data_IF_127885983076
#
_entry.id   IF_127885983076
#
_cell.length_a   1.000
_cell.length_b   1.000
_cell.length_c   1.000
_cell.angle_alpha   90.00
_cell.angle_beta   90.00
_cell.angle_gamma   90.00
#
_symmetry.space_group_name_H-M   'P 1'
#
loop_
_entity.id
_entity.type
_entity.pdbx_description
1 polymer ?
#
# COMPACT_ATOMS: atom_id res chain seq x y z
N UNK A 1 29.84 7.16 -70.63
CA UNK A 1 29.46 6.53 -69.68
C UNK A 1 29.06 7.08 -68.75
N UNK A 2 27.30 7.54 -68.87
CA UNK A 2 26.99 8.29 -68.13
C UNK A 2 25.21 8.02 -67.79
N UNK A 3 25.10 6.60 -68.26
CA UNK A 3 23.76 6.29 -67.73
C UNK A 3 23.58 5.52 -66.38
N UNK A 4 24.41 4.35 -66.73
CA UNK A 4 24.41 3.86 -65.38
C UNK A 4 24.98 4.35 -64.16
N UNK A 5 25.94 5.08 -64.17
CA UNK A 5 26.18 5.86 -63.27
C UNK A 5 24.77 7.03 -62.68
N UNK A 6 23.97 7.66 -63.60
CA UNK A 6 23.04 8.43 -63.15
C UNK A 6 21.78 7.47 -62.64
N UNK A 7 21.72 5.86 -63.05
CA UNK A 7 20.46 4.97 -62.08
C UNK A 7 21.21 4.66 -61.06
N UNK A 8 22.47 4.80 -61.06
CA UNK A 8 23.01 3.72 -59.54
C UNK A 8 23.13 4.93 -58.39
N UNK A 9 23.41 5.98 -58.77
CA UNK A 9 23.35 7.14 -58.05
C UNK A 9 21.53 7.41 -57.70
N UNK A 10 20.40 7.37 -58.64
CA UNK A 10 19.15 6.89 -58.31
C UNK A 10 18.63 5.91 -56.69
N UNK A 11 19.08 4.75 -57.08
CA UNK A 11 18.81 3.70 -56.63
C UNK A 11 19.43 4.00 -55.09
N UNK A 12 20.56 4.42 -54.69
CA UNK A 12 21.50 4.83 -53.64
C UNK A 12 20.34 5.97 -53.05
N UNK A 13 19.97 7.34 -53.58
CA UNK A 13 19.29 8.20 -52.90
C UNK A 13 18.33 7.41 -52.45
N UNK A 14 17.04 6.52 -53.82
CA UNK A 14 16.06 6.11 -52.95
C UNK A 14 16.11 5.52 -51.50
N UNK A 15 16.97 4.48 -51.64
CA UNK A 15 17.60 3.70 -50.32
C UNK A 15 18.06 4.59 -48.96
N UNK A 16 18.62 5.59 -49.27
CA UNK A 16 18.82 6.53 -48.38
C UNK A 16 17.57 7.36 -47.62
N UNK A 17 16.77 7.71 -48.84
CA UNK A 17 15.45 8.77 -48.42
C UNK A 17 14.66 7.05 -47.68
N UNK A 18 14.58 6.27 -47.70
CA UNK A 18 13.91 5.08 -47.33
C UNK A 18 13.83 4.97 -45.88
N UNK A 19 15.45 4.28 -45.90
CA UNK A 19 16.19 4.30 -44.33
C UNK A 19 16.08 5.53 -43.35
N UNK A 20 15.67 6.65 -44.01
CA UNK A 20 15.66 8.12 -42.91
C UNK A 20 14.36 7.90 -42.78
N UNK A 21 13.26 7.85 -43.63
CA UNK A 21 11.90 7.45 -43.16
C UNK A 21 11.51 6.52 -42.20
N UNK A 22 11.90 4.93 -42.07
CA UNK A 22 11.98 4.48 -41.44
C UNK A 22 12.75 4.84 -39.80
N UNK A 23 13.58 4.89 -40.26
CA UNK A 23 14.05 5.69 -38.84
C UNK A 23 13.38 6.95 -37.78
N UNK A 24 12.64 7.69 -38.57
CA UNK A 24 12.22 8.97 -38.37
C UNK A 24 10.56 8.33 -37.78
N UNK A 25 9.82 6.88 -38.71
CA UNK A 25 8.72 6.75 -38.02
C UNK A 25 9.13 5.54 -36.65
N UNK A 26 10.27 4.77 -36.53
CA UNK A 26 10.38 4.13 -35.53
C UNK A 26 11.12 5.10 -34.30
N UNK A 27 11.36 6.71 -34.49
CA UNK A 27 11.73 7.19 -33.77
C UNK A 27 10.42 7.90 -32.61
N UNK A 28 9.74 8.10 -33.59
CA UNK A 28 7.92 8.89 -33.59
C UNK A 28 7.86 7.81 -32.72
N UNK A 29 7.23 6.58 -33.41
CA UNK A 29 6.71 5.53 -32.49
C UNK A 29 7.40 5.22 -31.22
N UNK A 30 8.37 5.58 -30.91
CA UNK A 30 9.07 5.13 -29.95
C UNK A 30 8.72 6.38 -28.60
N UNK A 31 8.82 7.49 -29.44
CA UNK A 31 8.64 8.64 -28.54
C UNK A 31 6.69 8.78 -28.53
N UNK A 32 6.44 8.20 -29.21
CA UNK A 32 5.07 8.11 -28.97
C UNK A 32 4.28 7.32 -27.85
N UNK A 33 4.95 6.17 -27.77
CA UNK A 33 5.25 4.87 -26.84
C UNK A 33 5.61 5.12 -25.79
N UNK A 34 6.72 6.23 -25.18
CA UNK A 34 7.35 6.43 -24.19
C UNK A 34 7.16 7.07 -23.11
N UNK A 35 5.90 7.85 -23.52
CA UNK A 35 4.79 8.79 -22.20
C UNK A 35 4.57 8.03 -21.28
N UNK A 36 4.87 7.62 -20.72
CA UNK A 36 4.22 7.12 -19.51
C UNK A 36 3.07 7.87 -19.15
N UNK A 37 1.90 6.83 -18.87
CA UNK A 37 0.76 7.81 -18.60
C UNK A 37 0.79 9.09 -17.76
N UNK A 38 0.58 10.03 -17.49
CA UNK A 38 1.15 11.40 -16.31
C UNK A 38 0.16 10.99 -15.36
N UNK A 39 0.04 10.78 -14.29
CA UNK A 39 -0.74 10.65 -13.05
C UNK A 39 -1.61 11.85 -12.52
N UNK A 40 -2.75 11.44 -12.73
CA UNK A 40 -3.95 12.50 -11.87
C UNK A 40 -3.74 13.45 -10.83
N UNK A 41 -3.27 12.58 -9.75
CA UNK A 41 -2.36 13.49 -8.64
C UNK A 41 -2.24 14.51 -8.64
N UNK A 42 -2.02 15.66 -7.79
CA UNK A 42 -0.79 17.10 -7.94
C UNK A 42 -0.64 17.10 -6.16
N UNK A 43 1.17 17.11 -5.59
CA UNK A 43 1.73 17.17 -4.64
C UNK A 43 1.18 18.59 -3.80
N UNK A 44 1.15 19.48 -4.69
CA UNK A 44 0.96 20.55 -3.86
C UNK A 44 -0.86 20.92 -3.91
N UNK A 45 -1.52 20.57 -4.53
CA UNK A 45 -2.94 21.15 -5.00
C UNK A 45 -3.75 20.10 -4.50
N UNK A 46 -5.52 20.38 -4.06
CA UNK A 46 -5.92 19.80 -4.18
C UNK A 46 -6.92 19.72 -5.33
N UNK A 47 -7.23 18.27 -5.56
CA UNK A 47 -7.76 18.09 -7.49
C UNK A 47 -9.20 17.64 -6.92
N UNK A 48 -10.40 17.51 -7.53
CA UNK A 48 -11.58 17.34 -7.26
C UNK A 48 -11.84 15.88 -7.88
N UNK A 49 -12.66 14.62 -7.26
CA UNK A 49 -12.91 13.42 -7.62
C UNK A 49 -14.08 13.32 -8.12
N UNK A 50 -14.96 12.81 -8.97
CA UNK A 50 -16.41 12.40 -8.09
C UNK A 50 -16.89 11.10 -7.90
N UNK A 51 -17.55 11.01 -6.86
CA UNK A 51 -17.78 9.58 -6.59
C UNK A 51 -18.85 9.21 -6.63
N UNK A 52 -18.70 8.13 -7.96
CA UNK A 52 -19.77 7.73 -8.89
C UNK A 52 -19.89 6.41 -8.69
N UNK A 53 -19.57 5.73 -7.36
CA UNK A 53 -20.12 4.17 -6.70
C UNK A 53 -19.89 4.54 -5.38
N UNK A 54 -21.02 4.00 -4.76
CA UNK A 54 -20.74 3.82 -2.98
C UNK A 54 -21.31 2.29 -3.36
N UNK A 55 -20.45 1.31 -2.26
CA UNK A 55 -21.18 0.15 -1.67
C UNK A 55 -21.36 0.28 -0.58
N UNK A 56 -22.33 -0.33 0.72
CA UNK A 56 -22.04 -0.69 2.20
C UNK A 56 -21.81 -1.85 2.23
N UNK A 57 -20.20 -2.27 2.99
CA UNK A 57 -19.74 -3.61 3.00
C UNK A 57 -20.15 -4.33 4.80
N UNK A 58 -20.38 -3.12 5.60
CA UNK A 58 -20.76 -3.09 6.67
C UNK A 58 -21.36 -2.41 7.38
N UNK A 59 -21.92 -2.63 9.15
CA UNK A 59 -22.41 -1.83 9.52
C UNK A 59 -21.70 -0.25 9.23
N UNK A 60 -20.33 -0.39 9.28
CA UNK A 60 -18.95 0.76 10.07
C UNK A 60 -18.51 0.80 8.38
N UNK A 61 -18.35 -0.12 7.46
CA UNK A 61 -17.81 0.12 6.53
C UNK A 61 -18.52 0.45 5.24
N UNK A 62 -17.49 1.25 4.33
CA UNK A 62 -18.22 1.30 3.05
C UNK A 62 -16.97 1.33 2.14
N UNK A 63 -17.33 1.19 0.36
CA UNK A 63 -16.22 1.16 -0.28
C UNK A 63 -17.08 2.71 -1.30
N UNK A 64 -15.97 3.24 -1.37
CA UNK A 64 -16.13 4.79 -2.44
C UNK A 64 -15.05 5.09 -3.91
N UNK A 65 -15.93 4.59 -4.70
CA UNK A 65 -15.08 4.36 -5.91
C UNK A 65 -15.14 6.14 -6.79
N UNK A 66 -14.14 6.70 -6.82
CA UNK A 66 -14.08 7.58 -7.59
C UNK A 66 -13.67 7.78 -9.16
N UNK A 67 -14.25 8.73 -10.11
CA UNK A 67 -13.99 8.46 -11.53
C UNK A 67 -12.96 9.15 -11.43
N UNK A 68 -11.98 8.86 -12.49
CA UNK A 68 -10.33 9.32 -12.83
C UNK A 68 -11.09 10.39 -14.35
N UNK A 69 -10.49 11.58 -14.36
CA UNK A 69 -10.57 12.36 -15.89
C UNK A 69 -11.25 11.85 -17.14
N UNK A 70 -10.27 10.22 -17.17
CA UNK A 70 -10.40 9.70 -18.43
C UNK A 70 -10.75 8.50 -18.02
N UNK A 71 -11.46 7.04 -18.62
CA UNK A 71 -11.31 5.73 -18.61
C UNK A 71 -10.08 5.11 -18.46
N UNK A 72 -8.88 5.96 -19.38
CA UNK A 72 -7.89 5.32 -19.19
C UNK A 72 -6.66 6.24 -18.67
N UNK A 73 -7.42 6.84 -17.25
CA UNK A 73 -6.35 7.70 -16.89
C UNK A 73 -5.96 6.93 -15.58
N UNK A 74 -4.94 7.39 -15.11
CA UNK A 74 -4.45 6.32 -13.99
C UNK A 74 -4.28 7.32 -12.87
N UNK A 75 -4.16 6.78 -11.46
CA UNK A 75 -4.44 7.88 -10.47
C UNK A 75 -3.13 8.79 -9.98
N UNK A 76 -1.93 7.72 -10.32
CA UNK A 76 -0.23 7.87 -10.27
C UNK A 76 0.05 7.74 -8.92
N UNK A 77 -0.47 6.46 -8.25
CA UNK A 77 0.00 6.74 -6.70
C UNK A 77 1.19 5.86 -6.77
N UNK A 78 2.45 6.54 -6.40
CA UNK A 78 3.57 5.45 -6.15
C UNK A 78 3.21 4.35 -5.00
N UNK A 79 3.44 2.79 -5.33
CA UNK A 79 3.29 1.83 -3.82
C UNK A 79 3.98 2.27 -3.14
N UNK A 80 3.17 1.86 -1.82
CA UNK A 80 3.95 2.83 -0.48
C UNK A 80 3.49 4.12 -0.29
N UNK A 81 2.84 4.76 -0.55
CA UNK A 81 2.48 6.27 -0.73
C UNK A 81 0.61 6.14 -0.82
N UNK A 82 0.70 7.48 -0.07
CA UNK A 82 -1.00 7.55 -0.17
C UNK A 82 -1.45 9.24 -0.22
N UNK A 83 -2.83 8.92 -0.39
CA UNK A 83 -3.31 10.39 -0.65
C UNK A 83 -3.85 10.92 0.68
N UNK A 84 -3.99 12.44 0.55
CA UNK A 84 -4.51 13.50 1.74
C UNK A 84 -6.06 13.78 1.44
N UNK A 85 -6.94 13.31 1.72
CA UNK A 85 -8.80 13.42 1.19
C UNK A 85 -8.80 14.99 2.45
N UNK A 86 -9.41 15.94 1.80
CA UNK A 86 -10.06 16.90 2.57
C UNK A 86 -11.72 16.90 2.59
N UNK A 87 -12.27 17.20 3.55
CA UNK A 87 -13.75 17.03 3.65
C UNK A 87 -14.21 17.48 5.13
N UNK A 88 -15.64 18.05 5.70
CA UNK A 88 -15.76 18.28 6.44
C UNK A 88 -16.16 17.66 7.39
N UNK A 89 -16.35 17.90 9.01
CA UNK A 89 -17.17 17.60 10.00
C UNK A 89 -18.78 17.95 10.17
N UNK A 90 -19.14 17.49 11.31
CA UNK A 90 -20.63 17.50 11.75
C UNK A 90 -20.73 19.25 11.85
N UNK A 91 -19.13 19.67 12.41
CA UNK A 91 -19.82 21.28 12.78
C UNK A 91 -19.29 22.28 11.26
N UNK A 92 -19.01 21.50 10.50
CA UNK A 92 -18.90 22.34 9.09
C UNK A 92 -17.25 22.86 8.62
N UNK A 93 -16.31 22.43 9.87
CA UNK A 93 -15.35 22.41 10.01
C UNK A 93 -14.16 21.57 8.96
N UNK A 94 -13.09 21.81 8.13
CA UNK A 94 -12.58 21.55 7.27
C UNK A 94 -11.71 20.21 8.36
N UNK A 95 -11.49 19.14 7.78
CA UNK A 95 -10.38 17.75 8.13
C UNK A 95 -9.82 17.57 6.32
N UNK A 96 -8.92 17.17 7.11
CA UNK A 96 -7.63 16.47 6.10
C UNK A 96 -7.17 15.20 6.39
N UNK A 97 -7.36 14.40 6.22
CA UNK A 97 -7.18 13.03 6.68
C UNK A 97 -6.54 11.98 5.29
N UNK A 98 -4.80 11.26 6.19
CA UNK A 98 -4.58 10.25 4.65
C UNK A 98 -5.02 9.38 4.84
N UNK A 99 -5.60 8.66 3.21
CA UNK A 99 -5.80 7.17 2.80
C UNK A 99 -5.17 6.67 1.44
N UNK A 100 -5.34 5.12 1.92
CA UNK A 100 -4.58 4.59 0.88
C UNK A 100 -5.52 4.00 0.14
N UNK A 101 -5.51 4.37 -1.38
CA UNK A 101 -6.54 3.29 -1.89
C UNK A 101 -6.40 2.12 -2.39
N UNK A 102 -7.73 1.45 -2.37
CA UNK A 102 -7.09 -0.55 -2.66
C UNK A 102 -7.15 -0.55 -4.27
N UNK A 103 -6.75 0.36 -5.14
CA UNK A 103 -7.18 -0.02 -6.43
C UNK A 103 -5.38 0.77 -6.72
N UNK A 104 -4.89 -0.29 -8.19
CA UNK A 104 -3.47 0.26 -8.35
C UNK A 104 -3.70 1.08 -9.74
N UNK A 105 -2.42 1.51 -10.13
CA UNK A 105 -2.47 2.24 -11.60
C UNK A 105 -2.64 1.57 -12.89
N UNK A 106 -2.73 -0.34 -12.24
CA UNK A 106 -3.33 -0.85 -13.50
C UNK A 106 -4.98 -1.03 -13.47
N UNK A 107 -5.66 -0.38 -12.34
CA UNK A 107 -6.73 -0.57 -12.26
C UNK A 107 -7.45 1.13 -12.89
N UNK A 108 -7.29 1.20 -14.11
CA UNK A 108 -7.53 2.35 -14.87
C UNK A 108 -8.93 3.03 -14.49
N UNK A 109 -9.09 4.60 -14.96
CA UNK A 109 -10.43 4.81 -15.02
C UNK A 109 -10.69 5.23 -13.40
N UNK A 110 -10.45 4.60 -12.99
CA UNK A 110 -11.05 4.92 -11.41
C UNK A 110 -10.05 4.37 -10.22
N UNK A 111 -10.49 5.12 -8.60
CA UNK A 111 -9.61 4.48 -7.54
C UNK A 111 -10.50 4.46 -6.60
N UNK A 112 -10.32 2.94 -5.87
CA UNK A 112 -11.31 2.90 -4.57
C UNK A 112 -10.76 3.34 -3.57
N UNK A 113 -11.42 3.87 -2.35
CA UNK A 113 -11.34 3.68 -1.36
C UNK A 113 -12.30 2.85 -0.11
N UNK A 114 -11.99 1.96 0.84
CA UNK A 114 -12.37 1.56 1.70
C UNK A 114 -11.95 2.03 2.90
N UNK A 115 -13.69 2.57 3.86
CA UNK A 115 -13.48 3.55 4.73
C UNK A 115 -14.32 2.80 5.75
N UNK A 116 -13.63 2.63 7.11
CA UNK A 116 -14.55 2.64 8.27
C UNK A 116 -14.96 3.73 8.96
N UNK A 117 -16.19 4.10 9.37
CA UNK A 117 -16.58 5.25 9.30
C UNK A 117 -16.45 4.63 10.92
N UNK A 118 -15.88 5.58 11.89
CA UNK A 118 -15.84 5.92 13.42
C UNK A 118 -17.27 6.92 14.02
N UNK A 119 -18.12 6.90 14.97
CA UNK A 119 -18.95 7.23 15.20
C UNK A 119 -18.68 8.81 15.56
N UNK A 120 -17.72 8.97 16.66
CA UNK A 120 -17.42 10.59 16.78
C UNK A 120 -16.08 10.40 15.75
N UNK A 121 -16.11 10.22 14.37
CA UNK A 121 -14.69 10.38 13.29
C UNK A 121 -15.03 11.87 12.64
N UNK A 122 -14.44 13.12 12.64
CA UNK A 122 -14.51 13.99 12.29
C UNK A 122 -14.65 13.77 10.35
N UNK A 123 -13.54 13.26 9.80
CA UNK A 123 -13.61 12.47 8.69
C UNK A 123 -14.67 11.50 8.43
N UNK A 124 -14.65 10.67 9.25
CA UNK A 124 -16.06 9.64 9.17
C UNK A 124 -17.63 10.38 9.19
N UNK A 125 -17.58 11.84 9.41
CA UNK A 125 -18.66 12.30 9.27
C UNK A 125 -18.85 12.48 7.35
N UNK A 126 -17.91 13.11 7.09
CA UNK A 126 -17.73 13.54 6.01
C UNK A 126 -18.14 12.19 4.82
N UNK A 127 -17.98 11.41 5.27
CA UNK A 127 -17.97 10.03 4.38
C UNK A 127 -19.30 9.61 4.57
N UNK A 128 -19.92 9.58 5.82
CA UNK A 128 -20.75 9.03 6.25
C UNK A 128 -22.40 9.87 5.16
N UNK A 129 -22.24 11.52 4.92
CA UNK A 129 -22.87 12.25 4.76
C UNK A 129 -22.65 11.89 2.80
N UNK A 130 -21.34 11.31 2.50
CA UNK A 130 -21.46 11.59 1.10
C UNK A 130 -21.92 11.05 0.25
N UNK A 131 -22.94 11.72 -1.08
CA UNK A 131 -23.67 10.82 -2.22
C UNK A 131 -23.29 10.63 -3.24
N UNK A 132 -23.64 9.69 -4.14
CA UNK A 132 -23.10 9.60 -5.61
C UNK A 132 -23.01 10.91 -6.17
N UNK A 133 -22.12 11.27 -6.83
CA UNK A 133 -22.32 12.60 -7.90
C UNK A 133 -21.39 13.53 -7.00
N UNK A 134 -21.27 13.73 -5.76
CA UNK A 134 -20.74 14.13 -4.64
C UNK A 134 -19.57 14.50 -5.43
N UNK A 135 -18.23 15.69 -4.86
CA UNK A 135 -16.93 15.27 -4.85
C UNK A 135 -16.40 15.20 -3.81
N UNK A 136 -14.96 14.38 -3.97
CA UNK A 136 -13.58 14.50 -2.72
C UNK A 136 -12.57 15.35 -3.73
N UNK A 137 -12.39 15.98 -2.49
CA UNK A 137 -10.81 16.92 -2.37
C UNK A 137 -9.69 15.97 -2.30
N UNK A 138 -8.93 16.00 -3.55
CA UNK A 138 -7.44 15.10 -2.86
C UNK A 138 -6.12 15.17 -3.47
N UNK A 139 -5.23 15.30 -2.22
CA UNK A 139 -3.94 15.88 -2.71
C UNK A 139 -2.73 14.47 -2.59
N UNK A 140 -2.08 14.75 -2.91
CA UNK A 140 -0.89 13.34 -3.34
C UNK A 140 0.04 13.55 -4.53
N UNK A 141 0.69 12.51 -4.55
CA UNK A 141 1.06 11.22 -3.35
C UNK A 141 1.82 11.70 -2.52
N UNK A 142 1.80 11.64 -0.97
CA UNK A 142 2.36 11.47 -0.01
C UNK A 142 3.30 10.21 0.36
N UNK A 143 4.19 10.67 1.36
CA UNK A 143 4.34 9.25 2.20
C UNK A 143 6.17 9.46 1.36
N UNK A 144 6.99 8.89 2.94
CA UNK A 144 8.56 8.44 2.42
C UNK A 144 8.39 7.27 1.82
N UNK A 145 8.09 6.56 1.72
CA UNK A 145 8.16 4.80 1.40
C UNK A 145 7.52 4.63 0.36
N UNK A 146 8.40 4.15 -0.67
CA UNK A 146 8.42 3.71 -2.22
C UNK A 146 8.68 2.44 -2.05
N UNK A 147 8.18 1.38 -2.56
CA UNK A 147 8.09 0.23 -3.02
C UNK A 147 9.22 -0.33 -4.49
N UNK A 148 9.99 -0.54 -4.65
CA UNK A 148 10.75 -1.16 -5.87
C UNK A 148 10.28 -2.99 -6.23
N UNK A 149 10.09 -3.34 -7.12
CA UNK A 149 10.29 -4.56 -7.68
C UNK A 149 11.47 -5.45 -7.18
N UNK A 150 11.68 -6.60 -6.82
CA UNK A 150 13.08 -6.89 -6.15
C UNK A 150 13.72 -6.61 -4.93
N UNK A 151 13.10 -5.38 -4.30
CA UNK A 151 13.82 -4.79 -3.46
C UNK A 151 14.31 -5.05 -2.28
N UNK A 152 13.76 -6.48 -1.65
CA UNK A 152 13.72 -7.71 -0.84
C UNK A 152 12.94 -8.67 -0.93
N UNK A 153 13.93 -9.77 -0.83
CA UNK A 153 13.59 -11.23 -0.77
C UNK A 153 12.17 -11.61 -0.25
N UNK A 154 11.42 -11.34 0.78
CA UNK A 154 10.59 -11.12 1.69
C UNK A 154 9.98 -10.02 2.71
N UNK A 155 8.43 -10.14 2.78
CA UNK A 155 8.03 -8.60 3.26
C UNK A 155 6.87 -9.03 3.69
N UNK A 156 7.36 -8.74 5.15
CA UNK A 156 6.24 -8.76 6.07
C UNK A 156 5.64 -8.03 6.54
N UNK A 157 4.28 -8.07 7.31
CA UNK A 157 3.50 -6.93 7.00
C UNK A 157 2.28 -7.12 8.41
N UNK A 158 2.22 -6.03 9.01
CA UNK A 158 1.33 -6.30 10.13
C UNK A 158 0.42 -5.34 10.18
N UNK A 159 -1.04 -5.65 10.59
CA UNK A 159 -2.23 -4.67 10.07
C UNK A 159 -3.15 -4.91 10.91
N UNK A 160 -3.49 -3.68 11.52
CA UNK A 160 -5.28 -3.73 12.44
C UNK A 160 -6.27 -3.17 12.13
N UNK A 161 -6.94 -3.35 11.93
CA UNK A 161 -8.56 -2.37 11.43
C UNK A 161 -8.16 -2.29 10.00
N UNK A 162 -8.18 -0.75 9.70
CA UNK A 162 -8.21 0.11 8.53
C UNK A 162 -6.69 0.09 7.88
N UNK A 163 -5.73 -0.06 8.73
CA UNK A 163 -4.46 -0.26 8.78
C UNK A 163 -4.07 -1.27 7.18
N UNK A 164 -5.13 -2.20 6.99
CA UNK A 164 -4.72 -3.09 5.69
C UNK A 164 -4.81 -2.19 4.82
N UNK A 165 -5.53 -1.37 4.07
CA UNK A 165 -5.58 -0.73 3.01
C UNK A 165 -3.93 -0.25 2.60
N UNK A 166 -2.99 0.00 2.91
CA UNK A 166 -1.82 0.40 2.69
C UNK A 166 -0.94 -1.11 2.43
N UNK A 167 -1.09 -2.02 3.57
CA UNK A 167 -0.59 -3.50 3.47
C UNK A 167 -0.97 -3.97 1.94
N UNK A 168 -2.46 -3.91 1.89
CA UNK A 168 -3.02 -4.29 0.42
C UNK A 168 -2.76 -4.07 -0.93
N UNK A 169 -2.34 -2.40 -0.81
CA UNK A 169 -1.92 -1.93 -1.84
C UNK A 169 -0.44 -2.57 -2.18
N UNK A 170 0.72 -2.48 -1.48
CA UNK A 170 1.71 -3.22 -1.67
C UNK A 170 1.57 -4.33 -1.94
N UNK A 171 0.97 -5.46 -1.17
CA UNK A 171 0.57 -6.75 -1.40
C UNK A 171 0.28 -7.14 -2.82
N UNK A 172 -0.48 -6.49 -3.54
CA UNK A 172 -1.19 -6.58 -4.53
C UNK A 172 -0.51 -6.12 -5.94
N UNK A 173 0.51 -4.76 -5.63
CA UNK A 173 1.60 -4.60 -6.01
C UNK A 173 2.62 -5.57 -6.61
N UNK A 174 3.14 -6.06 -5.51
CA UNK A 174 4.04 -7.07 -5.87
C UNK A 174 3.42 -8.80 -5.79
N UNK A 175 2.20 -9.11 -5.81
CA UNK A 175 1.78 -10.33 -6.44
C UNK A 175 1.77 -10.61 -7.87
N UNK A 176 0.65 -9.14 -7.93
CA UNK A 176 0.12 -9.05 -9.72
C UNK A 176 1.55 -8.68 -10.60
N UNK A 177 2.58 -8.58 -10.06
CA UNK A 177 3.92 -8.05 -10.90
C UNK A 177 4.79 -9.56 -11.22
N UNK A 178 4.31 -9.96 -12.18
CA UNK A 178 4.91 -11.29 -12.72
C UNK A 178 6.46 -11.38 -12.91
N UNK A 179 7.50 -10.28 -12.81
CA UNK A 179 8.75 -9.82 -12.49
C UNK A 179 9.05 -9.56 -11.12
N UNK A 180 8.10 -9.80 -10.50
CA UNK A 180 8.57 -9.54 -8.77
C UNK A 180 8.27 -11.20 -8.03
N UNK A 181 9.22 -11.61 -7.30
CA UNK A 181 9.83 -12.54 -6.59
C UNK A 181 9.65 -12.62 -5.31
N UNK A 182 9.37 -11.55 -4.57
CA UNK A 182 9.10 -11.35 -3.24
C UNK A 182 7.85 -11.93 -2.37
N UNK A 183 8.17 -12.67 -1.55
CA UNK A 183 7.44 -13.39 -1.02
C UNK A 183 6.69 -12.49 -0.14
N UNK A 184 5.29 -12.71 0.12
CA UNK A 184 4.23 -11.84 1.14
C UNK A 184 4.07 -12.34 2.12
N UNK A 185 3.96 -12.08 3.45
CA UNK A 185 3.78 -12.65 4.88
C UNK A 185 3.03 -11.39 5.39
N UNK A 186 1.37 -11.41 5.64
CA UNK A 186 0.50 -10.57 6.04
C UNK A 186 0.08 -11.52 7.51
N UNK A 187 0.26 -10.38 8.86
CA UNK A 187 -0.57 -11.13 9.95
C UNK A 187 -1.61 -9.72 10.20
N UNK A 188 -2.76 -10.39 10.26
CA UNK A 188 -3.53 -9.61 10.55
C UNK A 188 -4.65 -9.55 11.71
N UNK A 189 -4.75 -8.32 12.60
CA UNK A 189 -5.26 -8.23 13.30
C UNK A 189 -6.82 -7.45 13.60
N UNK A 190 -7.85 -8.28 14.40
CA UNK A 190 -9.22 -6.92 14.37
C UNK A 190 -9.80 -7.66 15.41
N UNK A 191 -10.96 -6.81 15.99
CA UNK A 191 -11.52 -7.47 17.53
C UNK A 191 -12.76 -8.81 16.91
N UNK A 192 -13.29 -8.21 15.93
CA UNK A 192 -14.29 -9.42 16.15
C UNK A 192 -14.03 -9.93 13.64
N UNK A 193 -14.77 -11.43 13.62
CA UNK A 193 -14.37 -11.56 12.92
C UNK A 193 -15.17 -10.60 11.29
N UNK A 194 -16.39 -10.05 12.17
CA UNK A 194 -16.86 -9.20 11.24
C UNK A 194 -16.40 -7.61 10.93
N UNK A 195 -15.36 -7.81 11.66
CA UNK A 195 -14.24 -6.53 11.68
C UNK A 195 -13.51 -6.54 10.11
N UNK A 196 -13.17 -7.43 10.04
CA UNK A 196 -11.84 -8.37 9.11
C UNK A 196 -12.28 -7.06 7.55
N UNK A 197 -11.75 -6.02 7.42
CA UNK A 197 -11.61 -5.61 5.99
C UNK A 197 -10.85 -6.16 4.70
N UNK A 198 -11.58 -6.44 3.65
CA UNK A 198 -10.97 -6.69 2.38
C UNK A 198 -10.80 -8.09 2.04
N UNK A 199 -11.48 -9.18 3.62
CA UNK A 199 -11.53 -10.86 3.66
C UNK A 199 -11.13 -11.38 2.51
N UNK A 200 -12.31 -11.02 1.52
CA UNK A 200 -12.27 -11.76 0.51
C UNK A 200 -11.73 -11.49 -1.05
N UNK A 201 -11.19 -10.64 -0.72
CA UNK A 201 -10.09 -9.88 -1.93
C UNK A 201 -8.76 -10.69 -1.27
N UNK A 202 -8.59 -10.58 0.21
CA UNK A 202 -7.04 -11.33 0.80
C UNK A 202 -7.23 -12.72 0.47
N UNK A 203 -8.22 -13.26 0.76
CA UNK A 203 -8.26 -14.79 0.79
C UNK A 203 -8.14 -15.29 -0.43
N UNK A 204 -8.63 -14.71 -1.71
CA UNK A 204 -8.61 -14.30 -3.23
C UNK A 204 -7.12 -14.59 -3.48
N UNK A 205 -6.46 -13.75 -3.40
CA UNK A 205 -4.94 -13.23 -3.32
C UNK A 205 -3.98 -14.63 -2.58
N UNK A 206 -4.19 -15.06 -1.84
CA UNK A 206 -4.04 -16.32 -0.84
C UNK A 206 -4.07 -17.41 -1.48
N UNK A 207 -4.89 -17.87 -2.50
CA UNK A 207 -5.51 -18.33 -3.00
C UNK A 207 -4.94 -18.60 -4.66
N UNK A 208 -4.68 -17.82 -5.18
CA UNK A 208 -4.50 -16.91 -6.27
C UNK A 208 -2.67 -17.32 -6.17
N UNK A 209 -1.86 -17.15 -5.27
CA UNK A 209 -0.62 -16.64 -4.84
C UNK A 209 -0.01 -17.74 -3.84
N UNK A 210 -0.25 -18.90 -3.76
CA UNK A 210 -0.17 -19.42 -2.51
C UNK A 210 1.13 -19.77 -2.10
N UNK A 211 2.21 -19.94 -3.14
CA UNK A 211 3.40 -20.06 -2.90
C UNK A 211 4.24 -18.65 -2.51
N UNK A 212 3.45 -17.39 -2.86
CA UNK A 212 3.97 -16.20 -2.99
C UNK A 212 3.43 -15.53 -1.62
N UNK A 213 2.15 -15.29 -0.69
CA UNK A 213 1.17 -14.70 -0.30
C UNK A 213 0.75 -15.79 0.98
N UNK A 214 1.00 -15.43 2.13
CA UNK A 214 0.58 -15.92 3.25
C UNK A 214 -0.04 -14.89 4.12
N UNK A 215 -1.57 -15.16 4.33
CA UNK A 215 -2.24 -14.04 5.47
C UNK A 215 -2.44 -15.00 6.45
N UNK A 216 -2.84 -14.47 7.94
CA UNK A 216 -2.93 -14.96 8.99
C UNK A 216 -4.08 -14.39 9.69
N UNK A 217 -5.13 -14.26 10.27
CA UNK A 217 -5.90 -13.87 10.82
C UNK A 217 -5.56 -13.42 12.34
N UNK A 218 -5.72 -12.42 12.90
CA UNK A 218 -5.50 -12.49 14.60
C UNK A 218 -6.67 -11.95 14.76
N UNK A 219 -7.84 -12.69 16.11
CA UNK A 219 -9.26 -11.95 16.54
C UNK A 219 -8.78 -11.92 18.28
N UNK A 220 -9.05 -10.60 18.79
CA UNK A 220 -9.52 -10.54 20.20
C UNK A 220 -10.45 -11.15 21.01
N UNK A 221 -11.49 -11.26 20.25
CA UNK A 221 -12.82 -11.63 20.81
C UNK A 221 -12.91 -12.86 19.93
N UNK A 222 -13.00 -14.08 20.44
CA UNK A 222 -13.51 -14.86 19.88
C UNK A 222 -14.40 -16.07 20.04
N UNK A 223 -15.71 -16.23 19.40
CA UNK A 223 -17.20 -16.24 19.90
C UNK A 223 -17.16 -17.96 21.04
N UNK A 224 -15.56 -18.41 21.24
CA UNK A 224 -15.71 -19.32 22.49
C UNK A 224 -14.86 -18.28 23.17
N UNK A 225 -15.64 -18.89 24.61
CA UNK A 225 -15.25 -18.87 25.91
C UNK A 225 -13.77 -18.13 26.44
N UNK A 226 -14.09 -17.31 27.30
CA UNK A 226 -13.32 -16.77 28.70
C UNK A 226 -12.03 -17.39 28.98
N UNK A 227 -11.24 -16.68 28.49
CA UNK A 227 -9.81 -16.81 29.40
C UNK A 227 -8.35 -16.88 28.54
N UNK A 228 -8.48 -15.67 26.87
CA UNK A 228 -7.36 -15.54 26.29
C UNK A 228 -6.88 -14.42 26.19
N UNK A 229 -7.12 -13.17 26.89
CA UNK A 229 -7.14 -11.80 26.39
C UNK A 229 -5.59 -11.66 26.74
N UNK A 230 -4.87 -12.67 27.51
CA UNK A 230 -3.22 -12.89 27.86
C UNK A 230 -2.75 -13.36 26.73
N UNK A 231 -3.26 -14.32 26.46
CA UNK A 231 -2.29 -15.22 25.84
C UNK A 231 -2.43 -14.93 23.93
N UNK A 232 -3.23 -14.39 23.53
CA UNK A 232 -3.12 -14.43 21.95
C UNK A 232 -1.99 -13.09 21.74
N UNK A 233 -1.41 -12.36 22.36
CA UNK A 233 -0.37 -11.66 22.18
C UNK A 233 1.48 -12.09 22.43
N UNK A 234 1.05 -13.23 23.43
CA UNK A 234 2.06 -14.24 23.32
C UNK A 234 2.58 -14.75 22.20
N UNK A 235 1.26 -15.27 21.59
CA UNK A 235 1.30 -16.40 20.75
C UNK A 235 1.50 -15.35 19.61
N UNK A 236 1.12 -13.97 19.12
CA UNK A 236 1.36 -13.34 18.33
C UNK A 236 3.29 -13.23 18.22
N UNK A 237 3.58 -12.77 19.25
CA UNK A 237 4.91 -12.42 19.53
C UNK A 237 5.46 -13.95 19.30
N UNK A 238 5.49 -15.17 19.80
CA UNK A 238 6.12 -16.69 19.52
C UNK A 238 6.11 -17.03 17.65
N UNK A 239 4.78 -16.48 17.38
CA UNK A 239 4.41 -16.48 15.80
C UNK A 239 5.66 -15.30 14.71
N UNK A 240 5.54 -14.71 15.80
CA UNK A 240 6.82 -13.32 14.99
C UNK A 240 8.41 -13.77 15.08
N UNK A 241 8.55 -14.49 16.43
CA UNK A 241 9.83 -15.01 16.97
C UNK A 241 10.22 -16.26 15.70
N UNK A 242 9.16 -16.88 15.64
CA UNK A 242 9.39 -18.20 14.84
C UNK A 242 9.83 -18.09 13.16
N UNK A 243 8.89 -16.91 12.88
CA UNK A 243 9.11 -16.54 11.01
C UNK A 243 10.23 -15.91 11.46
N UNK A 244 10.95 -14.70 12.27
CA UNK A 244 12.04 -14.41 12.27
C UNK A 244 13.21 -14.73 12.34
N UNK A 245 13.84 -16.39 13.17
CA UNK A 245 13.78 -17.09 13.22
C UNK A 245 14.64 -17.80 12.16
N UNK A 246 13.45 -18.08 11.67
CA UNK A 246 13.36 -19.50 10.19
C UNK A 246 14.19 -18.61 8.78
N UNK A 247 13.83 -17.10 9.15
CA UNK A 247 13.38 -16.76 7.70
C UNK A 247 14.93 -15.34 7.49
N UNK A 248 14.66 -14.46 8.49
CA UNK A 248 15.47 -12.78 8.44
C UNK A 248 14.85 -12.29 7.91
N UNK A 249 13.74 -11.84 8.07
CA UNK A 249 12.95 -11.33 7.07
C UNK A 249 12.90 -9.58 7.73
N UNK A 250 12.54 -8.54 6.63
CA UNK A 250 12.19 -7.22 6.50
C UNK A 250 10.76 -7.08 7.25
N UNK A 251 10.26 -6.71 8.34
CA UNK A 251 8.94 -6.38 8.56
C UNK A 251 8.51 -5.01 8.48
N UNK A 252 7.12 -4.83 8.48
CA UNK A 252 6.02 -3.90 8.08
C UNK A 252 5.63 -3.53 8.95
N UNK A 253 5.44 -2.70 9.96
CA UNK A 253 3.67 -2.76 10.90
C UNK A 253 3.10 -1.30 10.91
N UNK A 254 1.74 -1.81 10.42
CA UNK A 254 0.87 -0.13 10.49
C UNK A 254 -0.35 -0.47 11.58
N UNK A 255 -0.18 0.16 12.92
CA UNK A 255 -1.56 0.19 13.53
C UNK A 255 -1.74 1.14 14.18
N UNK A 256 -3.42 1.16 14.60
CA UNK A 256 -3.68 2.78 15.43
C UNK A 256 -4.06 2.43 16.85
N UNK A 257 -3.01 1.85 17.77
CA UNK A 257 -3.11 2.30 18.71
C UNK A 257 -1.83 2.17 19.42
N UNK A 258 -1.24 3.72 19.93
CA UNK A 258 -0.16 4.18 20.57
C UNK A 258 0.70 3.33 20.99
N UNK A 259 -0.24 2.07 22.23
CA UNK A 259 0.54 1.14 23.47
C UNK A 259 1.45 -0.29 22.62
N UNK A 260 0.32 -0.26 21.45
CA UNK A 260 1.11 -1.73 20.74
C UNK A 260 2.36 -1.33 20.17
N UNK A 261 2.69 0.03 19.16
CA UNK A 261 3.76 0.14 18.68
C UNK A 261 5.22 -0.02 19.50
N UNK A 262 5.24 0.91 20.36
CA UNK A 262 5.94 1.14 21.34
C UNK A 262 6.39 -0.22 21.89
N UNK A 263 5.31 -1.37 22.42
CA UNK A 263 5.80 -2.59 23.28
C UNK A 263 6.20 -3.46 21.25
N UNK A 264 5.46 -4.05 20.35
CA UNK A 264 6.31 -4.27 19.04
C UNK A 264 7.53 -3.52 18.80
N UNK A 265 8.20 -2.60 19.43
CA UNK A 265 9.82 -1.92 19.04
C UNK A 265 9.81 -3.10 19.96
N UNK A 266 9.98 -2.36 21.16
CA UNK A 266 10.62 -3.74 22.67
C UNK A 266 10.91 -4.73 22.50
N UNK A 267 9.99 -5.59 21.69
CA UNK A 267 10.20 -7.00 21.82
C UNK A 267 10.98 -7.39 20.12
N UNK A 268 10.74 -6.22 19.40
CA UNK A 268 12.01 -6.55 18.17
C UNK A 268 13.22 -5.81 18.47
N UNK A 269 13.59 -5.03 19.46
CA UNK A 269 14.73 -4.80 20.19
C UNK A 269 15.11 -6.09 20.66
N UNK A 270 14.38 -6.35 21.84
CA UNK A 270 14.65 -8.08 22.48
C UNK A 270 15.50 -9.19 21.72
N UNK A 271 14.81 -8.86 20.30
CA UNK A 271 15.18 -10.05 19.21
C UNK A 271 16.13 -9.84 18.74
N UNK A 272 17.09 -8.47 18.82
CA UNK A 272 17.81 -8.17 18.37
C UNK A 272 17.74 -7.72 16.84
N UNK A 273 16.31 -7.51 16.13
CA UNK A 273 16.23 -7.55 14.76
C UNK A 273 16.56 -6.29 14.17
N UNK A 274 16.45 -4.60 14.99
CA UNK A 274 16.43 -4.14 14.82
C UNK A 274 18.07 -3.47 13.96
N UNK A 275 17.92 -3.00 12.97
CA UNK A 275 18.39 -2.48 12.15
C UNK A 275 18.68 -1.11 11.61
N UNK A 276 17.41 -0.42 11.56
CA UNK A 276 17.08 0.67 11.48
C UNK A 276 15.05 1.23 11.51
N UNK A 277 14.40 2.33 11.98
CA UNK A 277 13.60 2.53 12.67
C UNK A 277 12.98 3.87 11.88
N UNK A 278 12.15 3.91 10.91
CA UNK A 278 11.43 5.36 10.75
C UNK A 278 9.81 5.30 10.48
N UNK A 279 9.62 6.69 10.90
CA UNK A 279 8.49 6.78 11.02
C UNK A 279 7.60 8.07 10.10
N UNK A 280 6.42 8.00 10.15
CA UNK A 280 5.51 9.00 9.60
C UNK A 280 4.45 9.26 10.20
N UNK A 281 3.96 10.48 10.80
CA UNK A 281 3.18 10.64 12.07
C UNK A 281 2.01 10.96 11.36
N UNK A 282 1.20 10.28 11.31
CA UNK A 282 -0.51 10.63 11.35
C UNK A 282 -1.61 10.65 12.38
N UNK A 283 -2.02 11.44 12.68
CA UNK A 283 -2.89 12.25 13.54
C UNK A 283 -4.10 11.00 13.51
N UNK A 284 -4.31 10.34 14.29
CA UNK A 284 -5.77 9.59 14.71
C UNK A 284 -6.70 10.52 15.55
N UNK A 285 -8.05 10.43 15.31
CA UNK A 285 -9.27 11.47 16.11
C UNK A 285 -10.35 10.43 16.79
N UNK A 286 -9.63 9.42 17.51
CA UNK A 286 -10.01 8.53 18.34
C UNK A 286 -10.02 8.99 20.11
N UNK A 287 -10.45 9.62 20.32
CA UNK A 287 -10.62 9.97 21.69
C UNK A 287 -11.19 8.66 22.56
N UNK A 288 -10.45 8.23 23.23
CA UNK A 288 -11.01 7.33 24.04
C UNK A 288 -11.62 7.52 25.85
N UNK A 289 -12.99 7.12 25.87
CA UNK A 289 -13.01 7.72 27.64
C UNK A 289 -12.01 7.10 28.16
N UNK A 290 -10.90 7.92 28.93
CA UNK A 290 -10.66 7.78 30.05
C UNK A 290 -8.67 8.17 29.47
N UNK A 291 -8.35 8.49 28.64
CA UNK A 291 -7.07 9.08 28.63
C UNK A 291 -7.31 10.97 28.48
N UNK A 292 -6.16 10.70 29.42
CA UNK A 292 -5.97 12.86 29.86
C UNK A 292 -5.39 13.23 28.76
N UNK A 293 -5.72 14.62 28.61
CA UNK A 293 -5.54 15.28 27.62
C UNK A 293 -3.72 15.47 27.44
N UNK A 294 -2.45 14.80 26.81
CA UNK A 294 -1.23 15.04 26.86
C UNK A 294 -1.39 15.81 25.22
N UNK A 295 -1.97 15.95 24.43
CA UNK A 295 -2.14 16.85 23.13
C UNK A 295 -1.03 15.88 22.30
N UNK A 296 -0.74 14.29 22.46
CA UNK A 296 -0.23 13.84 21.70
C UNK A 296 -1.35 12.49 20.60
N UNK A 297 -1.42 12.88 18.98
CA UNK A 297 -1.85 12.18 18.15
C UNK A 297 -1.51 10.29 18.05
N UNK A 298 -2.55 9.75 18.26
CA UNK A 298 -2.34 8.28 17.75
C UNK A 298 -1.69 7.80 16.17
N UNK A 299 -0.41 7.61 16.18
CA UNK A 299 0.62 7.62 14.82
C UNK A 299 -0.17 6.28 13.92
N UNK A 300 0.43 5.79 12.74
CA UNK A 300 0.46 4.90 11.73
C UNK A 300 1.36 4.16 11.48
N UNK A 301 2.53 3.43 12.33
CA UNK A 301 3.81 3.15 12.14
C UNK A 301 4.14 2.51 10.91
N UNK A 302 5.44 2.11 9.92
CA UNK A 302 5.56 1.17 9.25
C UNK A 302 6.96 1.04 9.62
N UNK A 303 7.17 -0.19 9.07
CA UNK A 303 8.77 -0.77 9.69
C UNK A 303 9.46 -1.07 8.60
N UNK A 304 10.84 -1.46 8.14
CA UNK A 304 11.89 -1.63 7.17
C UNK A 304 12.87 -2.43 7.42
N UNK A 305 13.38 -3.20 7.29
CA UNK A 305 14.65 -3.84 7.48
C UNK A 305 15.42 -3.98 5.89
N UNK A 306 16.82 -3.48 6.02
CA UNK A 306 17.54 -3.12 4.55
C UNK A 306 19.29 -4.17 4.72
N UNK A 307 19.03 -5.03 4.50
CA UNK A 307 20.38 -5.48 3.64
C UNK A 307 20.89 -6.99 5.39
N UNK A 308 20.85 -7.90 5.37
CA UNK A 308 21.44 -8.99 5.90
C UNK A 308 22.66 -9.49 4.77
N UNK A 309 23.84 -8.85 5.01
CA UNK A 309 25.23 -9.23 4.60
C UNK A 309 24.89 -10.72 5.62
N UNK A 310 25.17 -11.93 5.41
CA UNK A 310 25.45 -12.78 5.91
C UNK A 310 27.10 -12.66 5.90
N UNK A 311 27.63 -12.04 7.30
CA UNK A 311 28.95 -12.54 7.72
C UNK A 311 29.09 -13.65 9.46
N UNK A 312 28.27 -14.18 9.34
CA UNK A 312 28.26 -15.32 10.49
C UNK A 312 29.65 -16.36 9.78
N UNK A 313 30.38 -15.81 10.35
CA UNK A 313 31.57 -17.11 10.10
C UNK A 313 31.23 -18.02 11.33
N UNK A 314 31.47 -19.52 10.63
CA UNK A 314 31.26 -20.30 11.27
C UNK A 314 31.36 -20.91 12.74
N UNK A 315 31.16 -21.36 13.93
CA UNK A 315 32.08 -21.69 14.74
C UNK A 315 33.06 -22.75 14.79
N UNK A 316 34.55 -22.79 14.82
CA UNK A 316 35.30 -23.40 14.95
C UNK A 316 34.96 -25.14 15.91
N UNK A 317 35.08 -25.91 14.84
CA UNK A 317 34.87 -27.54 15.14
C UNK A 317 36.24 -27.63 16.24
N UNK A 318 35.50 -27.75 17.49
CA UNK A 318 36.56 -28.49 18.32
C UNK A 318 35.87 -30.24 18.24
N UNK A 319 36.71 -30.82 18.03
CA UNK A 319 36.90 -32.57 18.21
C UNK A 319 38.25 -32.81 17.99
N UNK A 320 38.42 -34.25 18.45
CA UNK A 320 38.16 -34.79 20.14
C UNK A 320 38.24 -33.76 21.18
#
# INVERSE_FOLDING_TARGET
>A
MDLEFLHTLDVQILGAVAVAVVAIVIGAVFLFSSKKPKGCLDPENFKQFKLVKRVQLSHNVAKFTFALPTPTSVLGLPIGQHISCKGKDGQGEEVIKPYTPTTLDSDVGQFELVIKMYPQGRMSHHFREMQVSHYLAVKGPKGRFRYQPGQVRAFGMLAGGSGITPMFQVARAILENPNDKTKVHLIYANVTYEDILLKEELDTLAERYSSHFNVYYVLNQVSCLSYARQFYCYLFLLFICLICSLYCLPFFIIETLVFSISWCREVLEDCNLLISFFYDLFPCSATFPNTIDSGESPCLAWLYIENYTSTATPPHSTQP
#
